data_IF_037664321379
#
_entry.id   IF_037664321379
#
_cell.length_a   1.000
_cell.length_b   1.000
_cell.length_c   1.000
_cell.angle_alpha   90.00
_cell.angle_beta   90.00
_cell.angle_gamma   90.00
#
_symmetry.space_group_name_H-M   'P 1'
#
loop_
_entity.id
_entity.type
_entity.pdbx_description
1 polymer ?
#
# COMPACT_ATOMS: atom_id res chain seq x y z
N UNK A 1 -7.02 -13.99 19.67
CA UNK A 1 -6.88 -15.19 18.22
C UNK A 1 -8.79 -15.14 17.80
N UNK A 2 -9.04 -14.16 16.85
CA UNK A 2 -10.21 -14.16 16.93
C UNK A 2 -9.60 -15.10 14.79
N UNK A 3 -10.19 -16.41 15.00
CA UNK A 3 -9.72 -17.36 13.69
C UNK A 3 -10.82 -16.48 12.85
N UNK A 4 -10.60 -16.06 11.78
CA UNK A 4 -11.72 -15.56 10.73
C UNK A 4 -11.96 -17.00 10.44
N UNK A 5 -13.06 -17.93 10.50
CA UNK A 5 -13.91 -19.10 9.98
C UNK A 5 -14.17 -17.98 8.76
N UNK A 6 -14.70 -18.71 7.44
CA UNK A 6 -15.13 -18.08 6.58
C UNK A 6 -16.33 -18.43 7.36
N UNK A 7 -17.38 -17.27 7.22
CA UNK A 7 -18.62 -17.48 7.10
C UNK A 7 -19.18 -18.50 6.17
N UNK A 8 -19.81 -19.63 6.64
CA UNK A 8 -20.58 -20.32 5.64
C UNK A 8 -21.41 -19.91 4.46
N UNK A 9 -20.85 -20.34 3.02
CA UNK A 9 -21.35 -19.32 1.88
C UNK A 9 -20.52 -18.17 1.39
N UNK A 10 -19.63 -17.95 2.30
CA UNK A 10 -18.71 -17.01 1.57
C UNK A 10 -17.60 -17.09 0.45
N UNK A 11 -17.91 -16.68 -0.68
CA UNK A 11 -17.06 -16.62 -1.77
C UNK A 11 -15.58 -16.47 -1.46
N UNK A 12 -14.36 -17.14 -2.19
CA UNK A 12 -13.11 -16.93 -1.88
C UNK A 12 -12.91 -15.56 -2.74
N UNK A 13 -13.71 -15.10 -3.50
CA UNK A 13 -13.90 -13.68 -4.13
C UNK A 13 -14.52 -12.03 -3.05
N UNK A 14 -14.99 -13.22 -2.36
CA UNK A 14 -15.47 -11.82 -1.29
C UNK A 14 -13.53 -11.67 -0.34
N UNK A 15 -12.63 -11.76 -0.50
CA UNK A 15 -11.75 -12.25 0.05
C UNK A 15 -11.00 -10.98 -0.32
N UNK A 16 -10.14 -10.05 0.90
CA UNK A 16 -9.64 -8.77 0.30
C UNK A 16 -8.88 -8.74 -0.39
N UNK A 17 -8.24 -9.62 -0.35
CA UNK A 17 -6.77 -9.70 -1.50
C UNK A 17 -6.84 -10.63 -2.50
N UNK A 18 -8.54 -10.64 -2.80
CA UNK A 18 -8.49 -11.54 -4.33
C UNK A 18 -8.44 -10.79 -5.30
N UNK A 19 -8.69 -8.89 -5.36
CA UNK A 19 -8.88 -8.39 -6.63
C UNK A 19 -6.72 -8.45 -7.31
N UNK A 20 -5.90 -8.30 -5.73
CA UNK A 20 -4.74 -8.70 -5.67
C UNK A 20 -4.13 -9.83 -6.45
N UNK A 21 -4.78 -11.16 -6.19
CA UNK A 21 -4.65 -12.40 -6.29
C UNK A 21 -4.71 -12.31 -8.42
N UNK A 22 -6.31 -11.87 -8.82
CA UNK A 22 -6.38 -11.84 -9.91
C UNK A 22 -5.40 -11.22 -10.49
N UNK A 23 -4.94 -9.72 -10.29
CA UNK A 23 -4.33 -9.04 -11.05
C UNK A 23 -2.95 -9.85 -11.11
N UNK A 24 -2.45 -10.44 -10.41
CA UNK A 24 -0.94 -10.86 -10.25
C UNK A 24 -1.03 -12.34 -11.11
N UNK A 25 -2.17 -13.45 -11.10
CA UNK A 25 -2.31 -14.12 -12.11
C UNK A 25 -2.84 -13.90 -13.78
N UNK A 26 -3.11 -12.74 -14.05
CA UNK A 26 -3.73 -12.23 -15.14
C UNK A 26 -2.04 -11.67 -15.74
N UNK A 27 -1.48 -11.12 -15.15
CA UNK A 27 -0.39 -10.35 -15.60
C UNK A 27 0.88 -11.71 -15.75
N UNK A 28 0.24 -12.48 -14.93
CA UNK A 28 1.36 -13.91 -15.04
C UNK A 28 1.04 -14.64 -16.58
N UNK A 29 -0.05 -14.72 -16.56
CA UNK A 29 -0.84 -15.47 -18.09
C UNK A 29 -0.40 -14.38 -19.08
N UNK A 30 -0.03 -13.44 -19.01
CA UNK A 30 -0.18 -12.35 -20.18
C UNK A 30 1.97 -12.47 -20.33
N UNK A 31 2.82 -12.90 -19.65
CA UNK A 31 4.01 -13.12 -19.75
C UNK A 31 4.21 -14.63 -19.96
N UNK A 32 3.60 -15.31 -19.65
CA UNK A 32 3.67 -16.80 -19.40
C UNK A 32 3.14 -17.81 -20.73
N UNK A 33 1.63 -17.55 -20.78
CA UNK A 33 0.31 -18.21 -21.47
C UNK A 33 -0.49 -18.83 -20.17
N UNK A 34 0.06 -19.12 -18.63
CA UNK A 34 -0.21 -19.52 -17.64
C UNK A 34 -0.56 -18.89 -16.35
N UNK A 35 -1.94 -18.80 -15.59
CA UNK A 35 -2.16 -17.74 -14.64
C UNK A 35 -0.97 -18.53 -13.27
N UNK A 36 -0.49 -19.45 -13.83
CA UNK A 36 -0.26 -20.57 -12.21
C UNK A 36 1.72 -19.98 -11.88
N UNK A 37 1.85 -20.19 -10.85
CA UNK A 37 3.23 -19.79 -10.25
C UNK A 37 3.30 -18.53 -9.66
N UNK A 38 2.60 -17.28 -10.45
CA UNK A 38 2.48 -15.83 -10.06
C UNK A 38 3.22 -15.59 -8.59
N UNK A 39 2.82 -16.38 -7.20
CA UNK A 39 3.73 -16.16 -6.42
C UNK A 39 4.77 -16.58 -6.10
N UNK A 40 5.61 -17.44 -7.10
CA UNK A 40 7.27 -17.34 -6.88
C UNK A 40 8.14 -16.78 -7.33
N UNK A 41 9.11 -16.59 -6.48
CA UNK A 41 10.13 -15.41 -6.26
C UNK A 41 10.61 -15.25 -8.08
N UNK A 42 10.90 -16.45 -8.56
CA UNK A 42 11.78 -16.59 -10.14
C UNK A 42 10.03 -16.03 -10.94
N UNK A 43 9.04 -16.07 -10.73
CA UNK A 43 8.27 -16.08 -11.69
C UNK A 43 8.43 -14.73 -12.29
N UNK A 44 7.83 -14.20 -14.18
CA UNK A 44 7.92 -13.06 -14.35
C UNK A 44 7.36 -12.14 -13.70
N UNK A 45 5.97 -12.35 -13.11
CA UNK A 45 5.56 -10.90 -12.42
C UNK A 45 6.04 -10.51 -11.28
N UNK A 46 6.29 -11.84 -10.65
CA UNK A 46 7.72 -11.05 -9.36
C UNK A 46 8.39 -10.32 -9.46
N UNK A 47 9.14 -10.78 -10.43
CA UNK A 47 10.31 -10.62 -11.16
C UNK A 47 9.89 -8.87 -11.59
N UNK A 48 9.59 -8.52 -12.14
CA UNK A 48 9.13 -7.09 -13.01
C UNK A 48 8.58 -6.37 -11.68
N UNK A 49 7.85 -7.20 -10.51
CA UNK A 49 7.48 -6.48 -9.56
C UNK A 49 8.98 -5.69 -8.58
N UNK A 50 9.63 -6.88 -8.48
CA UNK A 50 10.84 -7.00 -7.58
C UNK A 50 11.91 -5.59 -8.48
N UNK A 51 11.70 -5.37 -9.34
CA UNK A 51 12.26 -4.52 -10.49
C UNK A 51 11.80 -3.09 -10.36
N UNK A 52 10.94 -3.13 -10.25
CA UNK A 52 9.77 -2.07 -9.79
C UNK A 52 10.13 -0.99 -8.54
N UNK A 53 10.61 -2.59 -7.52
CA UNK A 53 10.23 -1.75 -5.84
C UNK A 53 11.93 -1.55 -6.34
N UNK A 54 12.52 -2.08 -6.66
CA UNK A 54 13.99 -1.57 -6.76
C UNK A 54 14.12 -0.17 -6.99
N UNK A 55 13.79 0.10 -7.96
CA UNK A 55 13.85 1.54 -8.92
C UNK A 55 13.22 2.35 -7.90
N UNK A 56 12.13 2.19 -7.31
CA UNK A 56 11.53 2.89 -7.04
C UNK A 56 11.76 2.97 -5.14
N UNK A 57 12.55 1.88 -4.41
CA UNK A 57 12.80 2.28 -3.21
C UNK A 57 14.95 2.21 -3.08
N UNK A 58 15.40 2.30 -4.65
CA UNK A 58 16.81 2.50 -4.70
C UNK A 58 17.63 1.53 -3.40
N UNK A 59 16.61 0.06 -3.34
CA UNK A 59 17.14 -0.84 -2.82
C UNK A 59 17.55 -1.76 -3.54
N UNK A 60 18.56 -2.80 -3.92
CA UNK A 60 19.34 -3.29 -4.98
C UNK A 60 18.19 -4.61 -4.73
N UNK A 61 17.58 -5.43 -5.62
CA UNK A 61 16.69 -6.53 -6.10
C UNK A 61 17.28 -7.65 -5.11
N UNK A 62 18.70 -8.10 -4.72
CA UNK A 62 19.58 -9.15 -3.80
C UNK A 62 18.94 -9.15 -1.99
N UNK A 63 18.36 -7.71 -2.15
CA UNK A 63 18.46 -7.13 -0.69
C UNK A 63 16.44 -7.59 -0.61
N UNK A 64 15.74 -7.53 -1.44
CA UNK A 64 14.41 -7.61 -1.52
C UNK A 64 13.96 -9.07 -1.43
N UNK A 65 13.15 -9.42 -0.29
CA UNK A 65 12.88 -10.94 -0.11
C UNK A 65 11.34 -11.33 -0.74
N UNK A 66 10.82 -12.12 -0.58
CA UNK A 66 9.16 -11.92 -0.46
C UNK A 66 8.89 -13.09 0.40
N UNK A 67 7.76 -12.15 0.82
CA UNK A 67 7.32 -12.84 2.02
C UNK A 67 5.99 -13.96 1.98
N UNK A 68 6.48 -15.18 2.59
CA UNK A 68 5.06 -16.05 2.38
C UNK A 68 3.77 -16.03 3.23
N UNK A 69 3.37 -15.19 2.69
CA UNK A 69 1.70 -14.76 2.58
C UNK A 69 1.12 -15.28 1.21
N UNK A 70 1.39 -16.48 0.87
CA UNK A 70 0.98 -16.98 -0.51
C UNK A 70 0.45 -15.77 -1.70
N UNK A 71 0.65 -14.60 -1.74
CA UNK A 71 1.27 -13.51 -2.88
C UNK A 71 2.43 -13.44 -3.16
N UNK A 72 3.29 -13.76 -2.04
CA UNK A 72 4.63 -13.34 -2.59
C UNK A 72 5.03 -11.86 -2.51
N UNK A 73 4.43 -11.46 -1.13
CA UNK A 73 5.11 -9.73 -1.42
C UNK A 73 6.26 -9.40 -0.72
N UNK A 74 6.63 -8.46 -1.27
CA UNK A 74 8.34 -7.88 -1.44
C UNK A 74 8.37 -7.43 0.17
N UNK A 75 9.59 -8.02 0.73
CA UNK A 75 10.14 -7.71 2.10
C UNK A 75 11.27 -6.99 2.01
N UNK A 76 11.51 -6.04 2.28
CA UNK A 76 12.66 -4.96 2.12
C UNK A 76 12.95 -4.07 3.64
N UNK A 77 13.78 -2.97 3.80
CA UNK A 77 13.86 -2.36 4.77
C UNK A 77 12.69 -1.13 5.23
N UNK A 78 12.30 -0.55 5.98
CA UNK A 78 11.64 0.10 6.27
C UNK A 78 11.82 1.38 5.60
N UNK A 79 12.76 1.99 5.85
CA UNK A 79 13.17 3.47 5.35
C UNK A 79 13.14 2.95 3.84
N UNK A 80 13.04 1.89 3.11
CA UNK A 80 13.22 1.82 1.73
C UNK A 80 11.95 2.07 0.59
N UNK A 81 10.99 1.71 1.90
CA UNK A 81 9.47 1.46 1.42
C UNK A 81 8.91 2.65 1.58
N UNK A 82 9.20 3.93 2.61
CA UNK A 82 8.81 5.16 2.81
C UNK A 82 9.67 6.26 1.70
N UNK A 83 10.87 5.50 0.79
CA UNK A 83 11.01 6.31 0.10
C UNK A 83 10.52 5.85 -1.21
N UNK A 84 9.80 4.45 -1.86
CA UNK A 84 9.44 4.12 -2.74
C UNK A 84 7.89 5.60 -2.77
N UNK A 85 7.18 5.43 -1.31
CA UNK A 85 6.38 6.09 -1.73
C UNK A 85 6.71 7.74 -1.77
N UNK A 86 7.65 8.03 -1.46
CA UNK A 86 8.62 9.43 -1.69
C UNK A 86 8.41 9.89 -3.04
N UNK A 87 9.21 8.87 -3.62
CA UNK A 87 9.02 8.57 -5.49
C UNK A 87 7.94 8.93 -5.90
N UNK A 88 7.24 7.66 -5.62
CA UNK A 88 5.91 8.10 -6.54
C UNK A 88 5.11 9.50 -6.42
N UNK A 89 5.38 10.08 -5.47
CA UNK A 89 4.90 11.98 -5.03
C UNK A 89 5.65 12.63 -5.90
N UNK A 90 6.77 12.05 -6.49
CA UNK A 90 7.81 13.23 -7.13
C UNK A 90 7.35 13.08 -8.66
N UNK A 91 7.16 13.95 -9.44
CA UNK A 91 6.37 14.33 -10.60
C UNK A 91 7.66 13.89 -11.84
N UNK A 92 9.01 14.23 -11.26
CA UNK A 92 9.95 14.13 -11.84
C UNK A 92 11.27 13.00 -11.64
N UNK A 93 10.86 11.88 -10.73
CA UNK A 93 11.50 10.74 -10.31
C UNK A 93 11.49 9.62 -11.28
N UNK A 94 9.93 9.74 -12.10
CA UNK A 94 9.69 8.25 -13.24
C UNK A 94 9.53 8.81 -14.35
N UNK A 95 9.66 8.18 -15.65
CA UNK A 95 9.10 8.22 -17.14
C UNK A 95 7.58 8.66 -17.19
N UNK A 96 7.17 9.68 -18.13
CA UNK A 96 6.16 9.96 -18.65
C UNK A 96 4.70 8.99 -18.55
N UNK A 97 5.03 7.80 -18.97
CA UNK A 97 3.80 7.16 -19.41
C UNK A 97 3.88 6.50 -17.60
N UNK A 98 5.02 6.21 -17.09
CA UNK A 98 4.41 5.57 -15.58
C UNK A 98 3.89 6.81 -14.89
N UNK A 99 4.02 7.77 -14.69
CA UNK A 99 4.13 8.98 -14.44
C UNK A 99 2.32 9.10 -14.78
N UNK A 100 1.85 9.13 -16.21
CA UNK A 100 0.54 8.75 -16.61
C UNK A 100 -0.34 7.88 -15.48
N UNK A 101 0.17 6.62 -15.58
CA UNK A 101 -0.60 5.39 -14.94
C UNK A 101 -0.51 5.39 -13.08
N UNK A 102 0.44 6.39 -12.38
CA UNK A 102 0.61 6.95 -11.16
C UNK A 102 -0.62 7.75 -10.93
N UNK A 103 -0.64 8.49 -11.58
CA UNK A 103 -1.71 9.82 -11.36
C UNK A 103 -2.96 9.23 -11.80
N UNK A 104 -3.20 8.52 -12.57
CA UNK A 104 -4.42 7.92 -12.92
C UNK A 104 -5.03 6.80 -11.73
N UNK A 105 -4.24 5.85 -11.24
CA UNK A 105 -4.63 5.14 -9.96
C UNK A 105 -5.05 6.12 -8.61
N UNK A 106 -3.82 7.33 -8.84
CA UNK A 106 -4.31 8.27 -7.38
C UNK A 106 -5.62 9.02 -7.67
N UNK A 107 -6.02 9.48 -8.75
CA UNK A 107 -7.42 9.63 -9.31
C UNK A 107 -7.98 8.69 -8.93
N UNK A 108 -8.27 7.43 -9.07
CA UNK A 108 -9.40 6.38 -8.96
C UNK A 108 -9.59 6.48 -7.16
N UNK A 109 -7.61 5.99 -6.39
CA UNK A 109 -8.04 6.31 -5.27
C UNK A 109 -8.90 7.14 -4.19
N UNK A 110 -8.81 8.72 -4.66
CA UNK A 110 -9.12 9.65 -4.17
C UNK A 110 -11.04 9.03 -4.67
N UNK A 111 -10.54 9.30 -5.64
CA UNK A 111 -12.58 9.14 -6.35
C UNK A 111 -13.56 7.97 -5.25
N UNK A 112 -12.84 7.04 -5.22
CA UNK A 112 -13.19 5.63 -4.41
C UNK A 112 -12.39 4.98 -3.60
N UNK A 113 -12.26 5.95 -2.35
CA UNK A 113 -11.62 5.23 -0.88
C UNK A 113 -11.99 4.52 -0.54
N UNK A 114 -13.32 4.35 -0.20
CA UNK A 114 -14.45 2.87 0.47
C UNK A 114 -13.39 1.43 -0.46
N UNK A 115 -12.79 1.93 -1.89
CA UNK A 115 -12.37 0.38 -2.26
C UNK A 115 -11.12 -0.04 -1.70
N UNK A 116 -10.35 1.20 -0.96
CA UNK A 116 -8.88 0.79 -0.37
C UNK A 116 -9.61 0.47 0.99
N UNK A 117 -10.35 0.51 1.99
CA UNK A 117 -10.38 0.69 2.87
C UNK A 117 -12.12 0.43 3.46
N UNK A 118 -12.59 -0.05 4.59
CA UNK A 118 -13.85 0.70 5.28
C UNK A 118 -14.00 2.19 5.19
N UNK A 119 -15.81 2.14 5.27
CA UNK A 119 -15.60 3.91 5.75
C UNK A 119 -15.12 3.99 7.14
N UNK A 120 -15.31 5.02 7.18
CA UNK A 120 -14.31 5.44 8.84
C UNK A 120 -12.92 4.99 9.53
N UNK A 121 -12.66 4.67 8.42
CA UNK A 121 -11.05 4.29 9.01
C UNK A 121 -10.36 5.22 8.44
N UNK A 122 -8.96 5.06 9.27
CA UNK A 122 -7.45 6.44 8.93
C UNK A 122 -7.41 6.27 7.00
N UNK A 123 -7.56 5.27 6.91
CA UNK A 123 -7.29 5.00 5.38
C UNK A 123 -8.19 5.77 4.19
N UNK A 124 -9.68 5.48 5.08
CA UNK A 124 -10.46 6.06 3.85
C UNK A 124 -10.73 7.58 4.21
N UNK A 125 -10.66 8.19 5.47
CA UNK A 125 -9.93 9.52 5.68
C UNK A 125 -9.18 10.22 4.92
N UNK A 126 -7.47 9.54 5.00
CA UNK A 126 -6.25 10.14 4.51
C UNK A 126 -6.60 10.50 2.75
N UNK A 127 -7.75 9.07 2.45
CA UNK A 127 -7.58 9.08 0.90
C UNK A 127 -8.73 9.99 0.20
N UNK A 128 -9.20 10.82 0.64
CA UNK A 128 -9.82 11.92 0.30
C UNK A 128 -9.39 12.83 0.07
N UNK A 129 -8.42 13.03 0.68
CA UNK A 129 -7.55 14.09 0.54
C UNK A 129 -5.96 14.42 -0.51
N UNK A 130 -6.50 14.86 -1.75
CA UNK A 130 -5.50 14.63 -2.83
C UNK A 130 -4.47 15.22 -2.81
N UNK A 131 -3.55 16.10 -1.96
CA UNK A 131 -2.26 15.94 -1.08
C UNK A 131 -1.62 14.69 -0.50
N UNK A 132 -2.92 13.54 -0.22
CA UNK A 132 -2.31 12.18 1.06
C UNK A 132 -2.73 10.81 -0.22
N UNK A 133 -1.60 10.34 0.36
CA UNK A 133 -2.23 8.56 -0.56
C UNK A 133 -1.88 7.66 0.82
N UNK A 134 -2.59 7.10 1.47
CA UNK A 134 -2.42 5.97 2.10
C UNK A 134 -2.63 4.08 2.15
N UNK A 135 -1.49 3.59 2.46
CA UNK A 135 -2.24 2.10 2.59
C UNK A 135 -1.86 1.21 3.35
N UNK A 136 -2.50 0.35 4.06
CA UNK A 136 -2.78 0.01 5.39
C UNK A 136 -1.66 -1.45 5.43
N UNK A 137 -1.08 -1.79 5.86
CA UNK A 137 -0.68 -3.36 5.58
C UNK A 137 -1.28 -4.37 6.69
N UNK A 138 -0.95 -5.32 6.65
CA UNK A 138 -0.91 -6.70 8.02
C UNK A 138 -0.19 -6.50 8.98
N UNK A 139 -0.69 -6.32 10.14
CA UNK A 139 0.78 -6.43 11.57
C UNK A 139 1.40 -5.29 11.58
N UNK A 140 0.22 -4.44 11.59
CA UNK A 140 0.93 -3.12 11.81
C UNK A 140 1.99 -2.35 11.01
N UNK A 141 1.71 -2.49 9.55
CA UNK A 141 2.07 -1.61 8.35
C UNK A 141 1.66 -0.35 8.25
N UNK A 142 2.15 0.49 8.36
CA UNK A 142 1.00 1.83 7.92
C UNK A 142 2.58 2.46 6.67
N UNK A 143 1.45 2.52 5.65
CA UNK A 143 2.93 3.60 3.98
C UNK A 143 1.72 4.81 3.89
N UNK A 144 2.54 6.15 3.75
CA UNK A 144 1.49 7.04 3.65
C UNK A 144 2.61 8.15 2.72
N UNK A 145 2.08 9.03 1.91
CA UNK A 145 2.69 9.68 1.28
C UNK A 145 2.02 11.15 1.06
N UNK A 146 3.03 12.13 1.50
CA UNK A 146 2.18 13.48 1.02
C UNK A 146 2.82 14.12 -0.17
N UNK A 147 1.85 14.58 -1.34
CA UNK A 147 2.68 15.21 -2.12
C UNK A 147 3.30 16.64 -2.32
N UNK A 148 2.67 17.75 -1.37
CA UNK A 148 2.82 18.75 -1.12
C UNK A 148 4.29 18.77 -0.70
N UNK A 149 4.34 18.32 0.17
CA UNK A 149 6.11 17.94 0.82
C UNK A 149 7.18 16.50 0.02
N UNK A 150 6.37 16.12 -1.04
CA UNK A 150 7.45 15.18 -1.76
C UNK A 150 7.93 13.83 -0.64
N UNK A 151 7.37 13.64 0.38
CA UNK A 151 7.34 12.77 1.78
C UNK A 151 6.89 11.44 1.68
N UNK A 152 7.39 10.46 1.98
CA UNK A 152 7.41 9.16 2.10
C UNK A 152 7.31 8.49 3.58
N UNK A 153 6.22 8.12 4.05
CA UNK A 153 6.21 7.50 5.42
C UNK A 153 5.99 6.39 5.23
N UNK A 154 6.94 5.52 6.47
CA UNK A 154 6.34 4.21 6.99
C UNK A 154 6.62 3.81 8.43
N UNK A 155 5.23 3.55 8.50
CA UNK A 155 5.50 2.83 10.17
C UNK A 155 5.54 1.47 10.47
N UNK A 156 6.17 0.30 11.65
CA UNK A 156 5.60 -0.62 11.67
C UNK A 156 5.57 -0.57 13.36
N UNK A 157 4.58 -1.24 13.71
CA UNK A 157 4.21 -1.50 14.95
C UNK A 157 4.79 -3.06 15.16
N UNK A 158 5.77 -3.16 16.08
CA UNK A 158 6.30 -4.18 16.47
C UNK A 158 5.52 -5.80 17.26
N UNK A 159 4.04 -5.10 18.03
CA UNK A 159 3.56 -5.83 18.09
C UNK A 159 2.35 -6.26 17.19
N UNK A 160 2.45 -6.08 15.97
CA UNK A 160 1.62 -6.47 14.99
C UNK A 160 0.11 -6.03 14.95
N UNK A 161 0.03 -4.61 16.28
CA UNK A 161 -1.61 -4.24 16.04
C UNK A 161 -1.52 -3.60 15.92
N UNK A 162 -2.45 -2.96 14.75
CA UNK A 162 -2.35 -1.27 14.99
C UNK A 162 -4.12 -0.78 14.29
N UNK A 163 -4.99 -1.70 14.61
CA UNK A 163 -6.13 -1.22 13.98
C UNK A 163 -6.92 0.06 15.04
N UNK A 164 -6.49 -0.17 16.42
CA UNK A 164 -6.94 0.37 17.28
C UNK A 164 -6.14 2.09 17.61
N UNK A 165 -4.99 1.83 17.15
CA UNK A 165 -3.94 3.02 17.04
C UNK A 165 -3.63 4.32 16.19
N UNK A 166 -3.77 3.11 14.89
CA UNK A 166 -3.75 3.90 13.62
C UNK A 166 -3.80 5.38 13.45
N UNK A 167 -5.08 6.03 13.75
CA UNK A 167 -6.01 7.34 13.64
C UNK A 167 -4.88 7.75 14.41
N UNK A 168 -4.48 7.78 15.75
CA UNK A 168 -3.71 8.33 16.26
C UNK A 168 -2.38 8.38 16.18
N UNK A 169 -1.76 7.75 15.71
CA UNK A 169 -0.55 7.75 15.06
C UNK A 169 -0.13 8.61 13.98
N UNK A 170 -1.36 8.68 13.03
CA UNK A 170 -0.95 9.42 11.52
C UNK A 170 -1.49 10.89 11.90
N UNK A 171 -2.25 10.89 13.23
CA UNK A 171 -2.55 12.20 13.39
C UNK A 171 -1.40 13.08 14.50
N UNK A 172 -0.52 12.46 14.85
CA UNK A 172 0.38 12.76 15.32
C UNK A 172 1.44 12.94 14.59
N UNK A 173 1.60 12.00 13.78
CA UNK A 173 2.25 12.29 12.58
C UNK A 173 2.59 13.96 12.13
N UNK A 174 0.88 14.11 11.36
CA UNK A 174 0.82 15.26 11.04
C UNK A 174 1.20 16.42 11.48
N UNK A 175 0.77 16.11 13.02
CA UNK A 175 0.92 17.25 13.57
C UNK A 175 2.31 17.36 14.05
N UNK A 176 2.92 16.74 13.99
CA UNK A 176 4.51 16.97 13.84
C UNK A 176 5.33 17.44 12.86
N UNK A 177 4.66 16.83 11.54
CA UNK A 177 5.33 17.23 10.11
C UNK A 177 4.14 19.02 10.15
N UNK A 178 3.57 19.73 11.02
CA UNK A 178 2.77 20.51 11.13
C UNK A 178 1.88 20.91 9.43
N UNK A 179 1.33 19.39 9.43
CA UNK A 179 0.34 19.51 8.15
C UNK A 179 -1.25 20.22 8.56
N UNK A 180 -1.09 21.24 7.77
CA UNK A 180 -2.34 22.53 7.81
C UNK A 180 -3.67 21.84 7.91
N UNK A 181 -4.34 20.60 7.22
CA UNK A 181 -5.31 20.20 7.13
C UNK A 181 -5.67 19.53 9.28
N UNK A 182 -6.14 20.30 10.07
CA UNK A 182 -6.58 20.40 11.18
C UNK A 182 -7.73 19.55 11.35
N UNK A 183 -8.80 20.12 10.64
CA UNK A 183 -10.30 18.78 10.39
C UNK A 183 -9.78 17.91 10.58
N UNK A 184 -9.16 17.40 9.01
CA UNK A 184 -8.14 15.78 8.93
C UNK A 184 -7.82 15.06 10.05
N UNK A 185 -7.02 15.80 10.60
CA UNK A 185 -6.47 16.02 12.07
C UNK A 185 -7.30 14.99 13.04
N UNK A 186 -7.89 15.57 13.49
CA UNK A 186 -8.76 15.65 14.60
C UNK A 186 -10.16 14.66 13.87
N UNK A 187 -10.34 13.92 12.91
CA UNK A 187 -11.13 13.13 12.36
C UNK A 187 -9.97 11.75 12.65
N UNK A 188 -8.79 11.95 12.40
CA UNK A 188 -7.94 11.15 12.44
C UNK A 188 -8.12 10.81 14.36
N UNK A 189 -7.82 11.72 15.18
CA UNK A 189 -7.98 10.95 16.56
C UNK A 189 -9.35 10.30 16.88
N UNK A 190 -10.16 10.20 16.46
CA UNK A 190 -11.65 9.72 16.68
C UNK A 190 -12.03 9.08 15.93
N UNK A 191 -11.18 8.39 14.96
CA UNK A 191 -10.79 6.85 14.19
C UNK A 191 -10.65 5.91 15.33
N UNK A 192 -11.94 4.73 15.01
CA UNK A 192 -11.41 3.71 15.80
C UNK A 192 -10.74 2.10 14.71
#
# INVERSE_FOLDING_TARGET
RSKLHPRQGQSKLQHCCSGKHFSLMLLQRELTGKPDGYQLKDSPVQQQIINFISMLSQTPTFKIGLGIDGCGVPVFALRSIAMSYAKLMDPFSLSNELRETIDYNFSCIHKYPEKINDYGTPSYYINQNPDLIMKDGSRGVICMAIKSMKLGIAVKLEDGWTDEYQGMIIANILEQLKYENTELIEKLKNCY
#
